data_IF_270198263283
#
_entry.id   IF_270198263283
#
_cell.length_a   1.000
_cell.length_b   1.000
_cell.length_c   1.000
_cell.angle_alpha   90.00
_cell.angle_beta   90.00
_cell.angle_gamma   90.00
#
_symmetry.space_group_name_H-M   'P 1'
#
loop_
_entity.id
_entity.type
_entity.pdbx_description
1 polymer ?
#
# COMPACT_ATOMS: atom_id res chain seq x y z
N UNK A 1 0.94 -4.96 -5.51
CA UNK A 1 2.53 -5.22 -5.36
C UNK A 1 2.60 -6.77 -6.09
N UNK A 2 4.39 -6.86 -6.28
CA UNK A 2 4.40 -8.49 -6.15
C UNK A 2 5.32 -8.65 -5.71
N UNK A 3 5.54 -9.92 -4.74
CA UNK A 3 6.72 -9.86 -3.66
C UNK A 3 7.34 -11.26 -4.33
N UNK A 4 8.51 -11.19 -4.41
CA UNK A 4 9.70 -12.51 -4.57
C UNK A 4 10.42 -12.18 -3.08
N UNK A 5 9.63 -13.32 -2.91
CA UNK A 5 9.91 -13.79 -1.32
C UNK A 5 11.93 -15.06 -1.20
N UNK A 6 12.19 -15.83 -2.13
CA UNK A 6 13.25 -15.56 -2.64
C UNK A 6 14.50 -15.02 -2.58
N UNK A 7 13.97 -13.67 -3.61
CA UNK A 7 15.10 -12.76 -3.99
C UNK A 7 14.96 -11.41 -3.37
N UNK A 8 13.77 -12.05 -2.32
CA UNK A 8 13.92 -10.24 -1.38
C UNK A 8 13.55 -9.26 -2.08
N UNK A 9 12.83 -8.95 -3.11
CA UNK A 9 12.07 -8.21 -3.78
C UNK A 9 10.53 -7.93 -3.64
N UNK A 10 10.31 -6.74 -3.88
CA UNK A 10 8.98 -6.09 -3.79
C UNK A 10 8.78 -5.04 -4.54
N UNK A 11 7.71 -5.62 -5.76
CA UNK A 11 7.45 -4.15 -6.44
C UNK A 11 6.46 -3.88 -6.21
N UNK A 12 6.01 -2.55 -6.00
CA UNK A 12 5.02 -1.31 -5.76
C UNK A 12 4.42 -0.88 -6.92
N UNK A 13 3.36 -0.98 -7.36
CA UNK A 13 2.74 -0.61 -8.53
C UNK A 13 1.29 0.24 -8.15
N UNK A 14 1.21 1.71 -8.12
CA UNK A 14 0.24 2.69 -8.02
C UNK A 14 -0.54 2.54 -9.44
N UNK A 15 -1.70 2.46 -9.39
CA UNK A 15 -2.52 2.15 -10.61
C UNK A 15 -3.62 3.62 -10.75
N UNK A 16 -3.44 4.45 -11.05
CA UNK A 16 -3.98 5.58 -10.64
C UNK A 16 -6.16 5.26 -11.24
N UNK A 17 -6.81 5.55 -10.01
CA UNK A 17 -7.92 5.19 -9.65
C UNK A 17 -9.18 5.51 -10.83
N UNK A 18 -8.97 6.25 -11.18
CA UNK A 18 -9.71 7.08 -12.45
C UNK A 18 -8.98 6.59 -13.95
N UNK A 19 -8.49 5.61 -14.13
CA UNK A 19 -8.48 4.78 -15.04
C UNK A 19 -9.17 4.63 -15.80
N UNK A 20 -9.42 4.68 -17.17
CA UNK A 20 -10.82 4.46 -18.18
C UNK A 20 -10.35 2.96 -18.79
N UNK A 21 -10.91 1.77 -18.13
CA UNK A 21 -10.23 0.40 -18.41
C UNK A 21 -11.74 -0.45 -18.68
N UNK A 22 -11.78 -1.51 -19.13
CA UNK A 22 -12.88 -2.59 -19.44
C UNK A 22 -13.04 -3.34 -17.83
N UNK A 23 -13.93 -3.27 -17.49
CA UNK A 23 -14.28 -4.19 -15.96
C UNK A 23 -14.53 -5.38 -16.52
N UNK A 24 -13.98 -6.35 -15.37
CA UNK A 24 -14.16 -7.86 -15.96
C UNK A 24 -15.69 -8.07 -15.94
N UNK A 25 -15.96 -7.31 -15.29
CA UNK A 25 -17.85 -7.81 -15.76
C UNK A 25 -18.61 -6.95 -16.52
N UNK A 26 -17.82 -6.03 -17.53
CA UNK A 26 -18.79 -4.96 -18.02
C UNK A 26 -18.65 -5.58 -19.63
N UNK A 27 -18.60 -6.56 -20.30
CA UNK A 27 -18.50 -7.18 -21.50
C UNK A 27 -17.61 -6.48 -22.75
N UNK A 28 -16.24 -6.01 -22.24
CA UNK A 28 -15.51 -5.20 -22.88
C UNK A 28 -15.94 -3.63 -22.78
N UNK A 29 -16.70 -3.26 -21.92
CA UNK A 29 -17.05 -1.54 -21.79
C UNK A 29 -16.38 -1.14 -20.80
N UNK A 30 -15.85 0.22 -21.16
CA UNK A 30 -14.97 0.83 -20.58
C UNK A 30 -15.39 1.75 -19.29
N UNK A 31 -14.98 1.74 -18.10
CA UNK A 31 -15.37 2.68 -17.12
C UNK A 31 -14.35 3.11 -15.94
N UNK A 32 -14.30 3.99 -14.86
CA UNK A 32 -13.17 4.33 -14.09
C UNK A 32 -12.57 3.03 -13.68
N UNK A 33 -11.89 2.87 -13.30
CA UNK A 33 -11.06 1.76 -12.10
C UNK A 33 -11.85 1.53 -10.90
N UNK A 34 -11.55 2.84 -10.48
CA UNK A 34 -12.54 3.15 -8.86
C UNK A 34 -13.73 2.15 -9.09
N UNK A 35 -14.37 2.32 -10.06
CA UNK A 35 -15.61 1.85 -10.23
C UNK A 35 -16.16 -0.15 -9.82
N UNK A 36 -14.64 -0.44 -10.29
CA UNK A 36 -14.85 -2.03 -9.73
C UNK A 36 -15.17 -2.30 -8.63
N UNK A 37 -14.93 -1.70 -7.41
CA UNK A 37 -14.90 -1.59 -5.91
C UNK A 37 -16.55 -1.72 -6.01
N UNK A 38 -17.38 -1.00 -6.46
CA UNK A 38 -18.40 -0.90 -6.39
C UNK A 38 -19.42 -2.42 -6.49
N UNK A 39 -18.65 -3.49 -7.46
CA UNK A 39 -18.78 -4.39 -7.87
C UNK A 39 -18.26 -5.71 -6.83
N UNK A 40 -17.53 -5.41 -5.54
CA UNK A 40 -16.49 -6.27 -4.84
C UNK A 40 -14.91 -6.37 -5.37
N UNK A 41 -14.75 -6.88 -4.09
CA UNK A 41 -13.09 -7.05 -4.13
C UNK A 41 -12.89 -7.71 -5.56
N UNK A 42 -13.76 -8.95 -6.00
CA UNK A 42 -13.04 -10.02 -7.01
C UNK A 42 -13.15 -8.81 -8.03
N UNK A 43 -14.17 -8.54 -8.29
CA UNK A 43 -14.22 -7.58 -9.74
C UNK A 43 -13.04 -6.48 -9.57
N UNK A 44 -12.08 -6.36 -8.26
CA UNK A 44 -10.99 -5.14 -8.35
C UNK A 44 -10.27 -6.31 -8.95
N UNK A 45 -9.97 -7.38 -8.55
CA UNK A 45 -8.97 -8.48 -8.53
C UNK A 45 -8.99 -8.85 -10.08
N UNK A 46 -10.08 -8.73 -10.64
CA UNK A 46 -10.28 -9.55 -12.20
C UNK A 46 -9.66 -8.54 -13.03
N UNK A 47 -10.42 -7.13 -12.97
CA UNK A 47 -9.79 -5.97 -13.37
C UNK A 47 -8.14 -5.99 -13.44
N UNK A 48 -8.13 -5.94 -12.35
CA UNK A 48 -6.07 -5.44 -12.10
C UNK A 48 -5.92 -6.88 -13.28
N UNK A 49 -6.31 -7.84 -12.65
CA UNK A 49 -5.83 -9.11 -13.42
C UNK A 49 -5.53 -8.71 -15.21
N UNK A 50 -6.49 -8.81 -15.33
CA UNK A 50 -6.73 -8.44 -16.95
C UNK A 50 -6.12 -7.27 -17.42
N UNK A 51 -5.72 -5.89 -16.42
CA UNK A 51 -5.26 -4.76 -16.82
C UNK A 51 -3.74 -4.81 -17.30
N UNK A 52 -3.08 -5.99 -16.43
CA UNK A 52 -1.98 -6.11 -15.88
C UNK A 52 -1.09 -7.51 -16.67
N UNK A 53 -2.17 -8.17 -17.08
CA UNK A 53 -1.95 -9.90 -17.53
C UNK A 53 -0.80 -10.62 -16.42
N UNK A 54 -1.35 -10.53 -15.48
CA UNK A 54 -0.80 -11.32 -14.12
C UNK A 54 -2.28 -11.84 -13.56
N UNK A 55 -1.61 -13.02 -12.72
CA UNK A 55 -3.02 -13.58 -11.94
C UNK A 55 -2.76 -12.65 -10.65
N UNK A 56 -3.54 -12.53 -9.91
CA UNK A 56 -3.76 -11.35 -8.42
C UNK A 56 -4.17 -12.82 -7.39
N UNK A 57 -3.51 -13.26 -6.80
CA UNK A 57 -3.45 -14.41 -5.64
C UNK A 57 -4.47 -13.82 -4.82
N UNK A 58 -3.50 -12.37 -4.56
CA UNK A 58 -4.82 -12.12 -2.76
C UNK A 58 -4.82 -10.41 -2.82
N UNK A 59 -5.33 -10.43 -1.98
CA UNK A 59 -6.07 -8.81 -1.63
C UNK A 59 -5.59 -8.31 -0.10
N UNK A 60 -5.47 -7.11 0.27
CA UNK A 60 -5.04 -6.48 1.32
C UNK A 60 -6.33 -5.33 1.31
N UNK A 61 -6.81 -5.14 1.86
CA UNK A 61 -8.07 -4.20 2.39
C UNK A 61 -7.91 -3.34 3.60
N UNK A 62 -7.95 -2.12 3.18
CA UNK A 62 -7.90 -1.00 4.30
C UNK A 62 -8.90 -0.11 4.72
N UNK A 63 -9.49 0.39 5.16
CA UNK A 63 -10.13 1.99 5.38
C UNK A 63 -9.33 3.17 5.97
N UNK A 64 -9.08 4.17 6.19
CA UNK A 64 -8.38 4.98 6.74
C UNK A 64 -8.24 5.06 8.15
N UNK A 65 -9.10 4.70 8.82
CA UNK A 65 -8.62 4.20 10.37
C UNK A 65 -8.11 3.24 10.27
N UNK A 66 -8.52 1.82 9.90
CA UNK A 66 -7.22 0.32 10.05
C UNK A 66 -5.98 1.09 9.53
N UNK A 67 -5.91 1.83 8.73
CA UNK A 67 -4.62 2.76 8.26
C UNK A 67 -3.94 3.36 9.16
N UNK A 68 -4.60 4.39 10.17
CA UNK A 68 -4.38 5.00 11.57
C UNK A 68 -3.61 3.58 12.47
N UNK A 69 -4.56 2.88 13.03
CA UNK A 69 -4.53 1.97 13.33
C UNK A 69 -3.11 0.88 13.26
N UNK A 70 -2.68 0.94 12.03
CA UNK A 70 -1.63 -0.18 11.65
C UNK A 70 -0.73 0.55 11.68
N UNK A 71 0.05 1.75 11.57
CA UNK A 71 0.82 3.11 11.85
C UNK A 71 1.24 2.99 13.08
N UNK A 72 0.01 3.44 14.39
CA UNK A 72 -0.11 3.52 15.26
C UNK A 72 0.89 2.17 16.30
N UNK A 73 0.04 1.18 15.52
CA UNK A 73 0.40 -0.20 16.68
C UNK A 73 2.08 -0.64 16.03
N UNK A 74 2.58 -0.06 15.07
CA UNK A 74 4.24 -0.17 14.46
C UNK A 74 4.55 0.79 15.19
N UNK A 75 4.26 2.00 15.81
CA UNK A 75 4.75 2.36 17.02
C UNK A 75 5.02 4.09 15.45
N UNK A 76 4.88 4.18 14.56
CA UNK A 76 4.95 5.24 13.65
C UNK A 76 6.03 4.33 12.31
N UNK A 77 6.20 5.23 11.24
CA UNK A 77 6.69 5.08 10.27
C UNK A 77 7.65 5.82 9.91
N UNK A 78 8.63 5.45 9.53
CA UNK A 78 9.59 6.30 8.64
C UNK A 78 9.61 6.66 6.84
N UNK A 79 8.40 7.97 5.89
CA UNK A 79 8.45 7.85 4.88
C UNK A 79 9.72 8.99 4.45
N UNK A 80 10.36 9.29 3.07
CA UNK A 80 10.67 9.93 2.30
C UNK A 80 9.97 10.93 1.74
N UNK A 81 9.66 11.85 1.56
CA UNK A 81 9.09 13.18 0.59
C UNK A 81 9.51 13.60 -0.25
N UNK A 82 9.32 13.92 -1.74
CA UNK A 82 9.88 14.64 -2.62
C UNK A 82 9.92 16.32 -2.19
N UNK A 83 9.06 16.65 -1.39
CA UNK A 83 9.01 17.65 -1.43
C UNK A 83 8.42 18.50 0.31
N UNK A 84 8.65 19.97 0.93
CA UNK A 84 8.39 20.01 2.10
C UNK A 84 6.70 20.94 1.82
N UNK A 85 6.01 20.78 2.15
CA UNK A 85 4.45 20.58 2.34
C UNK A 85 3.76 20.75 3.51
N UNK A 86 2.29 21.51 3.66
CA UNK A 86 1.46 21.09 4.52
C UNK A 86 0.06 20.62 4.11
N UNK A 87 0.08 19.73 5.35
CA UNK A 87 -1.39 18.79 4.94
C UNK A 87 -2.32 19.42 6.22
N UNK A 88 -3.03 19.80 5.84
CA UNK A 88 -4.35 20.09 7.48
C UNK A 88 -2.89 20.68 8.40
N UNK A 89 -2.74 20.05 9.48
CA UNK A 89 -2.30 20.74 10.80
C UNK A 89 -0.82 20.20 10.91
N UNK A 90 -0.84 19.28 9.81
CA UNK A 90 0.24 18.52 9.84
C UNK A 90 1.88 19.37 8.55
N UNK A 91 3.10 19.32 8.75
CA UNK A 91 4.11 19.77 8.19
C UNK A 91 4.80 18.54 7.95
N UNK A 92 5.47 18.54 6.52
CA UNK A 92 6.61 17.11 5.77
C UNK A 92 7.43 18.31 5.43
N UNK A 93 8.70 17.84 5.61
CA UNK A 93 9.92 18.26 4.94
C UNK A 93 10.33 17.21 3.78
N UNK A 94 10.87 17.80 2.85
CA UNK A 94 11.81 17.05 1.95
C UNK A 94 12.29 16.04 2.49
N UNK A 95 12.45 14.64 1.78
CA UNK A 95 13.28 14.06 2.54
C UNK A 95 12.78 12.99 3.66
N UNK A 96 13.07 12.80 5.16
CA UNK A 96 12.96 11.95 5.72
C UNK A 96 11.82 12.42 6.72
N UNK A 97 10.50 11.89 6.82
CA UNK A 97 10.17 12.27 8.04
C UNK A 97 9.64 10.83 9.10
N UNK A 98 9.48 11.12 10.42
CA UNK A 98 8.80 10.29 11.57
C UNK A 98 7.40 10.54 11.33
N UNK A 99 6.31 9.89 11.31
CA UNK A 99 4.94 9.81 11.16
C UNK A 99 4.40 8.79 11.69
N UNK A 100 3.11 9.68 12.69
CA UNK A 100 2.44 8.46 13.82
C UNK A 100 1.16 8.23 12.15
N UNK A 101 0.13 7.65 13.17
CA UNK A 101 -0.92 7.37 12.05
C UNK A 101 -1.43 8.30 11.45
N UNK A 102 -1.77 9.17 11.89
CA UNK A 102 -2.77 10.66 11.79
C UNK A 102 -2.00 11.19 10.93
N UNK A 103 -0.65 11.61 11.18
CA UNK A 103 0.28 12.32 10.27
C UNK A 103 0.35 11.51 8.91
N UNK A 104 0.61 10.07 8.78
CA UNK A 104 0.83 9.63 8.17
C UNK A 104 -0.57 9.59 6.74
N UNK A 105 -1.69 9.15 7.61
CA UNK A 105 -2.90 9.54 6.61
C UNK A 105 -2.80 10.76 6.42
N UNK A 106 -2.55 11.77 6.34
CA UNK A 106 -2.68 13.15 6.13
C UNK A 106 -1.77 13.34 5.18
N UNK A 107 -0.59 12.84 5.23
CA UNK A 107 0.70 12.85 4.19
C UNK A 107 0.27 11.64 2.85
N UNK A 108 -0.64 10.65 3.07
CA UNK A 108 -1.15 9.96 2.26
C UNK A 108 -2.48 10.83 1.00
N UNK A 109 -3.13 11.44 1.78
CA UNK A 109 -4.26 12.07 1.55
C UNK A 109 -3.96 13.53 0.73
N UNK A 110 -2.82 14.19 0.76
CA UNK A 110 -2.78 15.49 0.16
C UNK A 110 -2.29 15.23 -1.08
N UNK A 111 -2.84 16.38 -2.01
CA UNK A 111 -2.74 15.96 -3.62
C UNK A 111 -3.03 17.81 -3.91
N UNK A 112 -3.46 18.98 -2.52
CA UNK A 112 -3.55 20.35 -3.54
C UNK A 112 -2.36 21.25 -3.75
N UNK A 113 -1.36 20.70 -2.29
CA UNK A 113 -0.43 21.52 -2.72
C UNK A 113 0.58 21.12 -3.28
N UNK A 114 0.20 20.02 -4.85
CA UNK A 114 1.39 19.63 -5.66
C UNK A 114 0.81 20.12 -6.66
N UNK A 115 1.98 20.94 -7.70
CA UNK A 115 1.24 20.67 -9.16
C UNK A 115 0.76 19.45 -9.81
N UNK A 116 1.10 18.34 -9.71
CA UNK A 116 0.95 17.04 -10.52
C UNK A 116 0.09 16.27 -9.19
N UNK A 117 -1.26 17.16 -8.60
CA UNK A 117 -1.80 16.72 -8.04
C UNK A 117 -1.62 15.01 -7.61
N UNK A 118 -2.78 14.48 -7.84
CA UNK A 118 -2.96 13.06 -7.70
C UNK A 118 -1.77 11.98 -8.04
N UNK A 119 -0.86 12.02 -9.18
CA UNK A 119 0.17 11.70 -9.20
C UNK A 119 1.47 11.85 -7.89
N UNK A 120 1.60 12.82 -7.22
CA UNK A 120 2.58 12.97 -6.26
C UNK A 120 1.52 12.23 -5.00
N UNK A 121 0.29 12.52 -4.55
CA UNK A 121 -0.88 11.61 -3.81
C UNK A 121 0.02 10.05 -3.90
N UNK A 122 -0.74 9.49 -5.01
CA UNK A 122 -0.05 7.98 -5.45
C UNK A 122 1.42 8.05 -4.83
N UNK A 123 2.38 8.27 -5.43
CA UNK A 123 4.10 8.64 -4.63
C UNK A 123 4.16 8.29 -3.20
N UNK A 124 3.42 9.43 -2.44
CA UNK A 124 3.14 9.47 -1.15
C UNK A 124 2.73 8.18 -0.77
N UNK A 125 1.61 7.68 -0.97
CA UNK A 125 0.90 6.69 -0.89
C UNK A 125 2.11 5.02 -0.73
N UNK A 126 2.57 4.99 -1.80
CA UNK A 126 4.18 4.43 -2.08
C UNK A 126 5.16 4.41 -1.10
N UNK A 127 5.19 5.78 -0.91
CA UNK A 127 6.20 5.83 0.05
C UNK A 127 5.78 5.57 1.54
N UNK A 128 4.49 5.87 1.94
CA UNK A 128 4.15 5.07 2.91
C UNK A 128 4.19 3.64 3.50
N UNK A 129 3.62 2.58 2.21
CA UNK A 129 3.69 1.38 2.09
C UNK A 129 4.82 0.69 2.48
N UNK A 130 5.89 1.10 1.96
CA UNK A 130 7.29 1.52 1.91
C UNK A 130 7.45 0.91 3.11
N UNK A 131 7.75 2.64 3.62
CA UNK A 131 7.79 2.47 5.48
C UNK A 131 6.88 1.66 6.34
N UNK A 132 5.70 1.30 5.89
CA UNK A 132 5.27 0.38 6.59
C UNK A 132 6.23 -1.01 6.65
N UNK A 133 6.04 -1.92 5.23
CA UNK A 133 6.78 -2.78 4.97
C UNK A 133 8.56 -3.33 5.97
N UNK A 134 9.10 -1.45 5.69
CA UNK A 134 10.23 -2.02 6.66
C UNK A 134 10.04 -1.83 7.82
N UNK A 135 9.28 -1.44 8.36
CA UNK A 135 8.79 -1.30 9.50
C UNK A 135 8.49 -2.97 10.42
N UNK A 136 7.15 -3.50 9.31
CA UNK A 136 6.93 -5.01 10.04
C UNK A 136 7.67 -5.75 9.75
N UNK A 137 9.10 -5.31 8.82
CA UNK A 137 9.84 -6.51 8.58
C UNK A 137 11.20 -6.41 10.11
N UNK A 138 10.83 -5.72 10.67
CA UNK A 138 11.84 -5.14 12.31
C UNK A 138 11.69 -6.56 13.01
N UNK A 139 12.96 -7.09 13.52
CA UNK A 139 12.65 -8.29 14.20
C UNK A 139 11.59 -7.77 15.38
N UNK A 140 11.86 -6.94 16.30
CA UNK A 140 11.03 -6.19 17.36
C UNK A 140 9.32 -6.34 16.82
N UNK A 141 9.03 -6.30 15.81
CA UNK A 141 7.38 -6.47 15.18
C UNK A 141 7.63 -8.02 14.94
N UNK A 142 8.71 -8.86 14.26
CA UNK A 142 8.36 -10.26 13.80
C UNK A 142 8.00 -11.21 15.16
N UNK A 143 8.69 -10.72 15.99
CA UNK A 143 8.97 -11.39 17.39
C UNK A 143 7.98 -11.81 17.88
N UNK A 144 6.68 -10.81 17.86
CA UNK A 144 5.87 -10.45 18.16
C UNK A 144 4.42 -10.54 17.30
N UNK A 145 4.56 -11.13 16.07
CA UNK A 145 3.55 -10.64 15.30
C UNK A 145 2.25 -11.43 14.97
N UNK A 146 2.06 -12.20 15.99
CA UNK A 146 0.58 -13.12 16.53
C UNK A 146 0.07 -11.62 17.53
N UNK A 147 0.24 -11.07 18.42
CA UNK A 147 -0.47 -10.16 19.23
C UNK A 147 -0.10 -9.16 18.10
N UNK A 148 0.70 -8.81 17.63
CA UNK A 148 0.56 -7.41 16.28
C UNK A 148 -0.68 -7.94 15.36
N UNK A 149 -1.46 -9.10 15.21
CA UNK A 149 -2.06 -9.20 14.16
C UNK A 149 -3.90 -8.94 15.38
N UNK A 150 -3.45 -9.97 16.33
CA UNK A 150 -4.49 -10.20 16.99
C UNK A 150 -4.85 -8.43 17.27
N UNK A 151 -4.40 -7.32 17.47
CA UNK A 151 -4.50 -5.65 18.04
C UNK A 151 -5.03 -5.06 17.09
N UNK A 152 -4.99 -6.13 15.33
CA UNK A 152 -5.37 -4.96 14.08
C UNK A 152 -6.67 -5.72 13.81
N UNK A 153 -7.15 -7.02 14.94
CA UNK A 153 -8.32 -7.37 14.20
C UNK A 153 -9.28 -6.43 13.96
N UNK A 154 -10.26 -6.50 12.70
CA UNK A 154 -11.07 -5.51 11.92
C UNK A 154 -10.46 -4.29 11.59
N UNK A 155 -9.22 -3.89 11.86
CA UNK A 155 -8.68 -2.83 10.97
C UNK A 155 -8.00 -3.20 9.61
N UNK A 156 -8.24 -4.32 9.11
CA UNK A 156 -8.07 -4.25 7.51
C UNK A 156 -8.99 -5.81 7.42
N UNK A 157 -8.96 -6.42 5.95
CA UNK A 157 -9.49 -7.28 5.21
C UNK A 157 -8.15 -8.24 4.31
N UNK A 158 -8.26 -9.47 4.43
CA UNK A 158 -7.04 -10.18 3.50
C UNK A 158 -7.56 -11.35 3.55
N UNK A 159 -6.89 -12.06 2.08
CA UNK A 159 -6.72 -13.25 1.54
C UNK A 159 -6.06 -13.61 1.74
N UNK A 160 -5.06 -13.20 2.28
CA UNK A 160 -3.67 -13.76 2.31
C UNK A 160 -3.91 -14.78 3.76
N UNK A 161 -3.57 -16.37 3.39
CA UNK A 161 -3.43 -17.12 4.55
C UNK A 161 -2.78 -17.22 5.79
N UNK A 162 -3.08 -17.53 6.89
CA UNK A 162 -2.35 -16.78 8.13
C UNK A 162 -0.85 -17.92 7.81
N UNK A 163 -1.19 -18.98 7.58
CA UNK A 163 0.04 -20.20 7.08
C UNK A 163 1.37 -19.67 6.35
N UNK A 164 1.08 -18.36 5.82
CA UNK A 164 1.82 -17.95 4.39
C UNK A 164 2.32 -16.73 5.37
N UNK A 165 1.89 -15.88 5.87
CA UNK A 165 2.63 -15.44 6.98
C UNK A 165 3.27 -15.95 8.18
N UNK A 166 3.26 -16.61 8.23
CA UNK A 166 3.80 -17.62 9.25
C UNK A 166 5.19 -17.69 8.62
N UNK A 167 4.88 -18.57 7.50
CA UNK A 167 6.20 -18.69 6.42
C UNK A 167 7.23 -17.90 6.13
N UNK A 168 6.53 -16.26 5.92
CA UNK A 168 7.44 -15.65 5.35
C UNK A 168 7.99 -14.91 6.78
N UNK A 169 7.38 -14.47 8.00
CA UNK A 169 8.03 -14.00 9.20
C UNK A 169 9.23 -15.21 9.50
N UNK A 170 8.83 -16.42 9.73
CA UNK A 170 9.94 -17.32 9.73
C UNK A 170 11.10 -17.22 9.07
N UNK A 171 11.08 -17.00 7.94
CA UNK A 171 12.13 -17.53 6.66
C UNK A 171 12.87 -15.30 6.89
N UNK A 172 11.85 -14.37 6.86
CA UNK A 172 12.74 -13.13 7.81
C UNK A 172 13.20 -13.49 8.68
N UNK A 173 13.10 -13.70 9.82
CA UNK A 173 13.56 -14.00 11.38
C UNK A 173 14.85 -14.83 11.18
N UNK A 174 15.11 -15.66 10.01
CA UNK A 174 15.88 -16.61 9.87
C UNK A 174 17.38 -16.25 9.35
N UNK A 175 17.26 -15.01 7.95
CA UNK A 175 18.20 -14.80 7.81
C UNK A 175 17.91 -13.02 7.89
N UNK A 176 17.21 -12.39 8.20
CA UNK A 176 17.27 -10.92 8.64
C UNK A 176 17.60 -10.23 7.32
N UNK A 177 17.45 -10.61 5.94
CA UNK A 177 18.06 -9.75 4.74
C UNK A 177 17.33 -8.59 4.17
N UNK A 178 17.47 -7.67 4.13
CA UNK A 178 16.92 -6.65 3.73
C UNK A 178 15.88 -6.85 2.37
N UNK A 179 14.22 -5.99 2.35
CA UNK A 179 13.83 -6.42 1.25
C UNK A 179 13.88 -4.90 0.20
N UNK A 180 14.79 -5.57 -1.09
CA UNK A 180 14.67 -4.28 -2.03
C UNK A 180 13.46 -3.94 -2.51
N UNK A 181 12.51 -2.68 -2.29
CA UNK A 181 11.51 -2.64 -2.49
C UNK A 181 11.52 -1.07 -3.67
N UNK A 182 11.05 -1.84 -4.86
CA UNK A 182 11.04 -0.54 -6.22
C UNK A 182 9.38 -0.15 -6.02
N UNK A 183 9.28 1.46 -6.60
CA UNK A 183 7.94 1.85 -6.57
C UNK A 183 7.86 2.17 -7.69
N UNK A 184 6.69 2.04 -8.94
CA UNK A 184 6.31 1.95 -9.83
C UNK A 184 5.11 2.88 -9.61
N UNK A 185 4.66 4.27 -10.59
CA UNK A 185 3.73 5.02 -10.47
C UNK A 185 3.12 4.71 -12.10
N UNK A 186 2.43 4.38 -12.77
CA UNK A 186 1.58 3.92 -13.74
C UNK A 186 0.78 5.89 -14.23
N UNK A 187 1.08 6.10 -15.28
CA UNK A 187 0.78 7.28 -15.66
C UNK A 187 0.03 7.15 -16.97
N UNK A 188 -1.08 8.16 -17.16
CA UNK A 188 -2.38 8.28 -18.53
C UNK A 188 -2.04 9.48 -18.68
N UNK A 189 -2.45 9.39 -19.91
CA UNK A 189 -2.87 10.84 -20.59
C UNK A 189 -4.09 10.63 -20.25
N UNK A 190 -4.68 12.49 -19.91
CA UNK A 190 -6.18 12.70 -19.27
C UNK A 190 -6.46 13.16 -20.88
N UNK A 191 -8.29 12.57 -21.17
CA UNK A 191 -8.69 13.69 -22.03
C UNK A 191 -9.77 14.53 -21.84
#
# INVERSE_FOLDING_TARGET
>A
AVVNAETRQILLVSTPRDYYVPLSISNGKKDKLTHAGIYGINVCMDTISMLYDVDIDYFFRLNFTGFVDIVDALGGITVVSDYTFTAGNYSFVKGENQLDGTAALAFCRERHAFATGDRQRGKNQLAAIKGIVNKVTEPSILMNYSSFLSALEGSFETSIPYSLISELVKAQLTDNSAWDIVSYSVDGTGD
#
